data_IF_031349901488
#
_entry.id   IF_031349901488
#
_cell.length_a   1.000
_cell.length_b   1.000
_cell.length_c   1.000
_cell.angle_alpha   90.00
_cell.angle_beta   90.00
_cell.angle_gamma   90.00
#
_symmetry.space_group_name_H-M   'P 1'
#
loop_
_entity.id
_entity.type
_entity.pdbx_description
1 polymer ?
#
# COMPACT_ATOMS: atom_id res chain seq x y z
N UNK A 1 -21.58 -7.71 3.62
CA UNK A 1 -21.23 -6.62 2.26
C UNK A 1 -20.00 -6.88 1.92
N UNK A 2 -19.82 -6.70 0.21
CA UNK A 2 -18.38 -6.98 -0.48
C UNK A 2 -18.10 -5.65 -1.11
N UNK A 3 -17.29 -5.10 -1.20
CA UNK A 3 -16.41 -3.86 -1.97
C UNK A 3 -15.39 -4.04 -2.27
N UNK A 4 -15.05 -3.17 -3.13
CA UNK A 4 -13.55 -2.68 -3.68
C UNK A 4 -13.56 -1.06 -3.60
N UNK A 5 -12.86 -0.63 -2.57
CA UNK A 5 -12.07 0.56 -2.97
C UNK A 5 -10.57 0.98 -3.17
N UNK A 6 -10.51 1.50 -3.90
CA UNK A 6 -9.56 2.40 -5.05
C UNK A 6 -9.12 3.69 -4.17
N UNK A 7 -7.82 3.87 -3.50
CA UNK A 7 -7.58 5.30 -2.77
C UNK A 7 -5.99 5.47 -2.55
N UNK A 8 -5.82 6.88 -2.55
CA UNK A 8 -4.20 7.03 -2.25
C UNK A 8 -4.53 7.89 -0.71
N UNK A 9 -5.50 7.51 -0.20
CA UNK A 9 -5.39 8.14 1.58
C UNK A 9 -5.37 6.31 2.32
N UNK A 10 -4.40 6.30 2.60
CA UNK A 10 -4.23 5.10 3.24
C UNK A 10 -4.57 5.47 4.65
N UNK A 11 -4.97 6.49 5.64
CA UNK A 11 -5.70 6.24 6.65
C UNK A 11 -7.40 5.89 6.12
N UNK A 12 -7.49 5.96 5.45
CA UNK A 12 -9.32 5.74 5.08
C UNK A 12 -8.99 3.76 4.69
N UNK A 13 -7.78 3.85 4.26
CA UNK A 13 -8.08 2.54 3.56
C UNK A 13 -7.27 1.34 4.85
N UNK A 14 -6.23 1.57 5.90
CA UNK A 14 -6.63 1.15 7.35
C UNK A 14 -7.41 1.16 7.81
N UNK A 15 -9.09 1.78 7.99
CA UNK A 15 -10.02 2.17 8.84
C UNK A 15 -11.20 1.35 8.17
N UNK A 16 -11.20 1.20 6.90
CA UNK A 16 -12.30 0.55 6.55
C UNK A 16 -12.01 -1.12 5.68
N UNK A 17 -10.43 -1.00 5.00
CA UNK A 17 -10.24 -2.15 4.68
C UNK A 17 -9.70 -3.34 5.24
N UNK A 18 -10.38 -4.89 5.21
CA UNK A 18 -10.29 -5.86 5.53
C UNK A 18 -8.21 -6.44 5.33
N UNK A 19 -8.22 -6.07 3.60
CA UNK A 19 -7.15 -6.80 3.08
C UNK A 19 -7.22 -5.29 2.32
N UNK A 20 -5.51 -4.85 2.14
CA UNK A 20 -5.12 -3.81 1.01
C UNK A 20 -4.14 -4.87 -0.15
N UNK A 21 -4.00 -4.25 -1.00
CA UNK A 21 -3.35 -4.43 -2.04
C UNK A 21 -2.84 -3.17 -2.60
N UNK A 22 -1.32 -3.62 -2.89
CA UNK A 22 -0.67 -2.12 -3.59
C UNK A 22 -0.27 -2.70 -4.98
N UNK A 23 -0.71 -1.86 -6.04
CA UNK A 23 0.02 -1.97 -7.53
C UNK A 23 0.61 -1.18 -7.85
N UNK A 24 1.77 -1.31 -8.35
CA UNK A 24 2.45 -0.65 -8.82
C UNK A 24 3.97 -1.35 -10.03
N UNK A 25 3.95 -0.36 -10.83
CA UNK A 25 4.24 -0.33 -12.10
C UNK A 25 3.35 -1.64 -12.89
N UNK A 26 2.02 -1.76 -12.57
CA UNK A 26 1.52 -3.07 -13.63
C UNK A 26 1.59 -4.04 -12.65
N UNK A 27 2.22 -3.90 -11.12
CA UNK A 27 2.45 -5.33 -10.62
C UNK A 27 2.09 -5.46 -9.24
N UNK A 28 1.65 -6.29 -8.79
CA UNK A 28 0.86 -6.29 -7.21
C UNK A 28 1.99 -6.53 -6.55
N UNK A 29 2.70 -5.34 -5.57
CA UNK A 29 4.02 -5.57 -5.03
C UNK A 29 3.79 -6.20 -3.44
N UNK A 30 2.09 -5.86 -2.91
CA UNK A 30 1.58 -6.10 -1.93
C UNK A 30 0.20 -6.76 -1.82
N UNK A 31 -0.03 -7.21 -0.97
CA UNK A 31 -1.36 -8.03 -0.44
C UNK A 31 -1.40 -8.53 0.87
N UNK A 32 -2.72 -8.05 1.35
CA UNK A 32 -2.13 -8.35 2.85
C UNK A 32 -3.09 -7.96 3.50
N UNK A 33 -3.45 -7.66 5.22
CA UNK A 33 -3.82 -6.86 6.07
C UNK A 33 -3.31 -5.35 5.92
N UNK A 34 -3.79 -4.88 7.37
CA UNK A 34 -3.51 -3.36 7.13
C UNK A 34 -1.99 -3.67 8.37
N UNK A 35 -2.27 -4.44 9.24
CA UNK A 35 -1.08 -4.69 9.86
C UNK A 35 -0.12 -5.04 9.31
N UNK A 36 -0.23 -6.23 8.42
CA UNK A 36 0.96 -6.72 7.36
C UNK A 36 1.50 -5.65 6.39
N UNK A 37 0.70 -4.62 5.82
CA UNK A 37 1.47 -3.78 5.03
C UNK A 37 1.95 -2.55 6.01
N UNK A 38 1.63 -1.97 7.20
CA UNK A 38 2.15 -1.48 8.12
C UNK A 38 3.88 -1.51 8.64
N UNK A 39 3.45 -2.91 8.98
CA UNK A 39 4.87 -3.77 9.25
C UNK A 39 6.12 -4.52 8.25
N UNK A 40 5.30 -3.82 6.99
CA UNK A 40 6.30 -4.26 5.36
C UNK A 40 7.44 -3.52 5.10
N UNK A 41 8.49 -3.90 5.29
CA UNK A 41 9.68 -3.59 4.96
C UNK A 41 10.62 -2.97 3.88
N UNK A 42 9.14 -3.21 2.55
CA UNK A 42 9.46 -3.34 1.43
C UNK A 42 10.00 -1.58 1.17
N UNK A 43 11.14 -0.76 0.50
CA UNK A 43 11.12 0.56 0.16
C UNK A 43 9.89 1.28 -0.34
N UNK A 44 9.40 0.77 -1.39
CA UNK A 44 8.15 0.82 -2.59
C UNK A 44 6.69 0.84 -1.92
N UNK A 45 6.45 0.08 -0.70
CA UNK A 45 5.03 -0.27 0.20
C UNK A 45 5.43 1.15 0.97
N UNK A 46 6.64 1.23 1.68
CA UNK A 46 6.76 2.33 2.57
C UNK A 46 6.97 3.57 2.05
N UNK A 47 7.05 4.26 0.86
CA UNK A 47 7.55 5.21 0.19
C UNK A 47 5.70 5.76 -0.25
N UNK A 48 4.73 4.81 -0.68
CA UNK A 48 3.82 5.34 -0.31
C UNK A 48 2.78 5.25 0.55
N UNK A 49 3.38 4.90 1.34
CA UNK A 49 2.55 4.41 2.92
C UNK A 49 3.16 6.20 3.83
N UNK A 50 4.18 6.71 3.52
CA UNK A 50 5.04 7.75 3.81
C UNK A 50 4.75 8.93 3.04
N UNK A 51 4.38 8.65 1.87
CA UNK A 51 4.02 10.22 0.84
C UNK A 51 5.66 10.33 0.17
N UNK A 52 6.69 9.37 0.40
CA UNK A 52 8.05 10.08 0.17
C UNK A 52 8.19 9.32 -1.43
N UNK A 53 8.15 10.07 -2.47
CA UNK A 53 7.99 9.17 -3.64
C UNK A 53 9.70 9.18 -3.65
N UNK A 54 10.79 9.89 -3.68
CA UNK A 54 11.75 9.23 -3.23
C UNK A 54 12.20 8.23 -3.12
N UNK A 55 12.10 7.12 -2.31
CA UNK A 55 11.71 5.85 -1.97
C UNK A 55 11.10 5.14 -3.40
N UNK A 56 10.63 5.30 -4.31
CA UNK A 56 9.75 5.21 -5.11
C UNK A 56 11.02 4.83 -6.26
N UNK A 57 11.74 5.89 -6.38
CA UNK A 57 13.11 5.94 -7.36
C UNK A 57 13.96 4.95 -7.34
N UNK A 58 14.44 4.85 -5.70
CA UNK A 58 15.26 3.78 -5.53
C UNK A 58 15.20 2.51 -5.74
N UNK A 59 14.26 2.10 -6.06
CA UNK A 59 13.60 0.70 -6.43
C UNK A 59 13.35 0.10 -7.88
N UNK A 60 13.90 1.09 -8.29
CA UNK A 60 14.54 0.85 -10.11
C UNK A 60 15.63 0.35 -10.57
#
# INVERSE_FOLDING_TARGET
>A
MTGLMITHNMESAYRIADRIGMLYEGRVRFVGTPDEIRACDDPVVRGFIEGRPELLEKAS
#
